data_IF_847123382525
#
_entry.id   IF_847123382525
#
_cell.length_a   1.000
_cell.length_b   1.000
_cell.length_c   1.000
_cell.angle_alpha   90.00
_cell.angle_beta   90.00
_cell.angle_gamma   90.00
#
_symmetry.space_group_name_H-M   'P 1'
#
loop_
_entity.id
_entity.type
_entity.pdbx_description
1 polymer ?
#
# COMPACT_ATOMS: atom_id res chain seq x y z
N UNK A 1 6.47 1.53 13.13
CA UNK A 1 5.32 1.21 12.50
C UNK A 1 5.44 0.24 13.12
N UNK A 2 4.18 -0.42 12.68
CA UNK A 2 3.82 -2.08 12.62
C UNK A 2 4.34 -2.79 11.38
N UNK A 3 4.81 -4.07 11.61
CA UNK A 3 5.40 -4.54 10.49
C UNK A 3 4.23 -5.33 9.73
N UNK A 4 3.98 -5.19 8.73
CA UNK A 4 3.11 -5.57 7.32
C UNK A 4 4.10 -6.58 7.09
N UNK A 5 2.95 -7.79 6.95
CA UNK A 5 3.24 -9.18 6.35
C UNK A 5 2.67 -9.59 5.75
N UNK A 6 3.13 -9.85 4.08
CA UNK A 6 2.45 -9.99 2.98
C UNK A 6 2.82 -11.69 2.79
N UNK A 7 0.97 -12.34 2.66
CA UNK A 7 1.65 -13.62 2.36
C UNK A 7 1.47 -14.06 0.78
N UNK A 8 1.87 -14.51 -0.43
CA UNK A 8 1.97 -15.05 -1.67
C UNK A 8 1.42 -16.73 -1.46
N UNK A 9 0.86 -17.13 -1.98
CA UNK A 9 0.66 -18.52 -2.16
C UNK A 9 0.51 -19.73 -0.96
N UNK A 10 0.61 -19.18 0.20
CA UNK A 10 0.67 -19.45 1.58
C UNK A 10 -0.43 -20.41 1.59
N UNK A 11 -0.71 -21.62 2.21
CA UNK A 11 -1.62 -22.29 2.69
C UNK A 11 -1.57 -22.23 4.28
N UNK A 12 -0.60 -21.15 4.88
CA UNK A 12 -0.69 -21.04 6.86
C UNK A 12 -1.26 -19.66 6.24
N UNK A 13 -1.40 -18.93 5.50
CA UNK A 13 -1.71 -17.69 5.65
C UNK A 13 -3.15 -17.26 6.21
N UNK A 14 -3.67 -16.05 7.43
CA UNK A 14 -4.72 -16.18 8.13
C UNK A 14 -6.21 -15.88 6.85
N UNK A 15 -7.53 -16.63 6.97
CA UNK A 15 -8.38 -16.28 6.24
C UNK A 15 -8.49 -14.81 5.77
N UNK A 16 -8.77 -14.03 4.75
CA UNK A 16 -9.20 -13.16 4.46
C UNK A 16 -10.55 -12.70 4.98
N UNK A 17 -10.34 -11.34 5.37
CA UNK A 17 -11.53 -11.02 6.34
C UNK A 17 -12.21 -9.38 5.56
N UNK A 18 -11.18 -8.89 4.69
CA UNK A 18 -10.93 -7.51 4.06
C UNK A 18 -11.01 -7.18 2.54
N UNK A 19 -11.23 -6.22 1.63
CA UNK A 19 -10.35 -5.94 0.20
C UNK A 19 -10.33 -4.62 0.57
N UNK A 20 -8.86 -4.50 0.25
CA UNK A 20 -8.36 -3.20 0.57
C UNK A 20 -7.98 -2.65 -0.90
N UNK A 21 -8.76 -1.71 -1.96
CA UNK A 21 -8.20 -2.03 -2.86
C UNK A 21 -6.77 -0.87 -2.27
N UNK A 22 -5.86 -0.64 -3.54
CA UNK A 22 -4.56 -0.05 -3.63
C UNK A 22 -3.93 0.63 -4.90
N UNK A 23 -3.19 1.33 -4.87
CA UNK A 23 -2.60 2.15 -5.93
C UNK A 23 -1.10 1.68 -6.56
N UNK A 24 -0.68 0.82 -6.96
CA UNK A 24 0.50 1.24 -7.98
C UNK A 24 1.40 2.08 -8.66
N UNK A 25 2.64 2.96 -8.63
CA UNK A 25 2.59 3.99 -9.47
C UNK A 25 3.78 4.15 -9.91
N UNK A 26 3.67 3.47 -11.29
CA UNK A 26 5.07 3.80 -12.28
C UNK A 26 5.25 5.28 -13.00
N UNK A 27 6.36 5.77 -12.56
CA UNK A 27 6.83 6.96 -12.40
C UNK A 27 7.55 6.67 -13.32
N UNK A 28 7.89 7.53 -14.68
CA UNK A 28 8.93 7.62 -15.61
C UNK A 28 9.46 9.33 -15.47
N UNK A 29 10.92 9.20 -15.33
CA UNK A 29 11.57 10.65 -16.04
C UNK A 29 11.81 10.82 -17.74
N UNK A 30 11.82 11.94 -18.42
CA UNK A 30 12.14 12.00 -19.89
C UNK A 30 13.44 11.23 -20.27
N UNK A 31 14.44 10.69 -19.38
CA UNK A 31 15.27 9.96 -19.84
C UNK A 31 14.68 8.25 -20.12
N UNK A 32 13.29 8.25 -19.19
CA UNK A 32 12.61 7.10 -19.23
C UNK A 32 13.39 6.02 -18.20
N UNK A 33 14.17 6.33 -17.09
CA UNK A 33 14.26 5.85 -15.70
C UNK A 33 13.03 5.37 -15.07
N UNK A 34 12.80 4.50 -14.54
CA UNK A 34 11.70 4.20 -13.70
C UNK A 34 12.04 5.02 -11.96
N UNK A 35 10.69 5.87 -11.71
CA UNK A 35 11.05 5.73 -9.85
C UNK A 35 10.65 4.38 -8.84
N UNK A 36 11.98 4.15 -8.12
CA UNK A 36 11.63 3.25 -7.10
C UNK A 36 11.70 3.36 -5.63
N UNK A 37 11.52 2.75 -4.89
CA UNK A 37 11.40 3.17 -3.15
C UNK A 37 11.98 1.62 -2.89
N UNK A 38 12.90 2.04 -2.00
CA UNK A 38 13.39 0.77 -1.37
C UNK A 38 12.70 0.39 0.18
N UNK A 39 11.84 -0.36 0.31
CA UNK A 39 11.04 -0.37 1.78
C UNK A 39 11.57 -0.99 2.43
N UNK A 40 11.49 -0.54 4.03
CA UNK A 40 12.19 -0.28 5.85
C UNK A 40 12.13 -1.78 6.01
N UNK A 41 11.16 -2.33 5.35
CA UNK A 41 10.38 -3.62 6.12
C UNK A 41 10.76 -5.04 5.36
N UNK A 42 11.75 -5.06 4.25
CA UNK A 42 11.74 -6.05 3.73
C UNK A 42 13.05 -5.84 3.37
N UNK A 43 13.17 -4.59 3.15
CA UNK A 43 14.73 -3.80 1.65
C UNK A 43 14.18 -3.85 0.23
N UNK A 44 13.67 -4.75 0.13
CA UNK A 44 12.88 -5.15 -1.67
C UNK A 44 13.07 -3.48 -2.21
N UNK A 45 13.12 -3.28 -3.25
CA UNK A 45 12.69 -2.24 -4.26
C UNK A 45 11.64 -2.56 -5.02
N UNK A 46 10.67 -1.81 -4.74
CA UNK A 46 9.08 -1.84 -5.11
C UNK A 46 8.62 -0.29 -6.16
N UNK A 47 8.05 0.10 -6.52
CA UNK A 47 7.51 1.40 -7.08
C UNK A 47 6.46 1.74 -5.99
N UNK A 48 6.15 3.10 -5.48
CA UNK A 48 5.50 3.81 -4.98
C UNK A 48 4.08 3.64 -5.02
N UNK A 49 3.21 3.65 -3.58
CA UNK A 49 2.10 3.00 -3.85
C UNK A 49 1.25 2.31 -2.45
N UNK A 50 0.14 2.73 -2.64
CA UNK A 50 -0.35 2.07 -0.71
C UNK A 50 -2.19 1.76 -0.96
N UNK A 51 -2.66 2.19 -0.38
CA UNK A 51 -3.98 1.81 0.12
C UNK A 51 -4.69 3.26 -0.47
N UNK A 52 -6.31 3.09 -1.27
CA UNK A 52 -6.87 3.91 -1.32
C UNK A 52 -7.52 4.16 -0.21
N UNK A 53 -7.97 5.86 -0.17
CA UNK A 53 -8.47 6.57 1.48
C UNK A 53 -9.97 6.31 0.68
N UNK A 54 -11.11 6.49 2.00
CA UNK A 54 -12.31 6.37 1.28
C UNK A 54 -12.56 7.76 0.83
N UNK A 55 -13.43 8.16 -0.16
CA UNK A 55 -14.13 9.70 -0.58
C UNK A 55 -12.90 10.03 -1.96
N UNK A 56 -11.15 8.86 -2.18
CA UNK A 56 -10.71 9.39 -2.84
C UNK A 56 -10.69 8.40 -4.62
N UNK A 57 -10.26 9.19 -5.26
CA UNK A 57 -10.23 8.55 -6.48
C UNK A 57 -9.22 7.91 -7.01
N UNK A 58 -8.78 6.49 -7.73
CA UNK A 58 -7.48 6.30 -7.63
C UNK A 58 -6.32 7.17 -8.40
N UNK A 59 -6.41 8.10 -9.53
CA UNK A 59 -5.53 9.06 -9.48
C UNK A 59 -5.26 9.96 -8.12
N UNK A 60 -5.99 10.80 -7.74
CA UNK A 60 -5.99 11.35 -6.59
C UNK A 60 -4.93 10.30 -5.08
N UNK A 61 -5.19 8.94 -4.94
CA UNK A 61 -4.46 8.04 -4.34
C UNK A 61 -3.30 7.69 -4.99
N UNK A 62 -3.00 7.76 -6.11
CA UNK A 62 -1.67 7.08 -6.91
C UNK A 62 -0.82 8.64 -6.69
N UNK A 63 -1.06 9.78 -6.85
CA UNK A 63 -0.36 11.31 -6.95
C UNK A 63 0.22 11.76 -5.00
N UNK A 64 -0.87 11.48 -4.27
CA UNK A 64 -0.82 11.24 -2.61
C UNK A 64 0.50 10.26 -2.14
N UNK A 65 0.38 8.73 -2.69
CA UNK A 65 1.16 7.66 -2.22
C UNK A 65 2.76 8.03 -2.61
N UNK A 66 2.44 8.70 -4.14
CA UNK A 66 3.81 8.87 -4.43
C UNK A 66 4.78 10.11 -3.75
N UNK A 67 3.76 10.62 -3.41
CA UNK A 67 4.31 12.45 -2.63
C UNK A 67 5.13 11.69 -1.40
N UNK A 68 4.37 11.21 -0.67
CA UNK A 68 4.47 10.71 0.83
C UNK A 68 5.55 9.97 1.03
N UNK A 69 5.57 8.45 0.04
CA UNK A 69 6.78 8.25 0.34
C UNK A 69 7.70 8.38 -0.84
N UNK A 70 8.39 9.32 -1.70
CA UNK A 70 9.18 9.70 -2.39
C UNK A 70 9.26 11.09 -2.11
N UNK A 71 8.72 12.18 -1.80
CA UNK A 71 8.94 13.70 -1.98
C UNK A 71 8.25 14.35 -3.35
N UNK A 72 7.58 13.49 -4.54
CA UNK A 72 7.90 13.72 -5.70
C UNK A 72 6.54 14.04 -5.92
N UNK A 73 6.06 14.96 -6.90
CA UNK A 73 4.86 15.22 -7.40
C UNK A 73 4.80 14.23 -9.09
N UNK A 74 3.52 13.52 -9.48
CA UNK A 74 3.63 13.49 -10.91
C UNK A 74 2.22 13.45 -10.96
N UNK A 75 2.17 13.29 -12.68
CA UNK A 75 0.87 13.57 -13.36
C UNK A 75 0.43 12.09 -13.90
N UNK A 76 -1.16 11.71 -13.44
CA UNK A 76 -1.67 10.42 -14.08
C UNK A 76 -1.91 10.26 -15.40
N UNK A 77 -1.20 9.99 -16.37
CA UNK A 77 -1.39 9.74 -17.97
C UNK A 77 -1.98 8.63 -18.44
N UNK A 78 -2.65 7.59 -17.25
CA UNK A 78 -3.53 6.66 -18.01
C UNK A 78 -3.50 5.34 -17.00
N UNK A 79 -3.82 4.37 -17.04
CA UNK A 79 -4.16 3.27 -16.56
C UNK A 79 -3.47 2.06 -17.57
N UNK A 80 -2.65 1.79 -16.38
CA UNK A 80 -1.85 0.51 -16.95
C UNK A 80 -2.68 -0.75 -17.09
N UNK A 81 -3.37 -1.25 -15.77
CA UNK A 81 -3.92 -2.70 -15.69
C UNK A 81 -4.49 -2.27 -14.84
N UNK A 82 -5.73 -3.25 -14.06
CA UNK A 82 -6.59 -3.62 -12.80
C UNK A 82 -5.82 -5.39 -12.44
N UNK A 83 -5.42 -5.23 -10.99
CA UNK A 83 -4.95 -6.54 -11.00
C UNK A 83 -5.85 -7.28 -9.44
N UNK A 84 -5.89 -8.03 -9.70
CA UNK A 84 -6.81 -9.17 -8.50
C UNK A 84 -6.16 -10.61 -8.19
N UNK A 85 -5.58 -10.81 -7.24
CA UNK A 85 -5.41 -12.29 -7.07
C UNK A 85 -5.56 -12.78 -5.62
N UNK A 86 -6.82 -13.38 -5.37
CA UNK A 86 -7.21 -13.63 -4.01
C UNK A 86 -5.96 -14.82 -2.97
N UNK A 87 -4.80 -15.41 -3.78
CA UNK A 87 -4.03 -15.89 -3.06
C UNK A 87 -3.07 -14.57 -2.65
N UNK A 88 -2.83 -13.87 -2.73
CA UNK A 88 -2.29 -12.39 -2.36
C UNK A 88 -3.06 -12.21 -1.47
N UNK A 89 -2.27 -11.90 0.05
CA UNK A 89 -2.85 -11.44 0.98
C UNK A 89 -1.91 -10.31 2.01
N UNK A 90 -2.32 -9.61 2.63
CA UNK A 90 -2.01 -8.78 4.05
C UNK A 90 -2.02 -8.53 4.94
N UNK A 91 -1.06 -9.09 6.02
CA UNK A 91 -1.85 -8.83 7.16
C UNK A 91 -0.82 -7.87 8.37
N UNK A 92 -2.03 -6.66 8.52
CA UNK A 92 -1.33 -5.43 9.46
C UNK A 92 -1.33 -5.76 11.12
N UNK A 93 -0.57 -5.89 11.97
CA UNK A 93 -1.08 -6.18 12.94
C UNK A 93 -1.87 -5.15 13.76
N UNK A 94 -2.54 -5.59 14.53
CA UNK A 94 -3.57 -4.50 14.84
C UNK A 94 -3.14 -4.43 16.24
N UNK A 95 -2.71 -2.63 16.11
CA UNK A 95 -2.68 -1.91 17.33
C UNK A 95 -3.35 -1.84 17.27
N UNK A 96 -3.98 -2.61 18.97
CA UNK A 96 -4.90 -1.96 19.71
C UNK A 96 -5.03 -0.69 20.45
N UNK A 97 -5.40 0.13 20.25
CA UNK A 97 -6.08 1.40 21.23
C UNK A 97 -6.57 0.99 22.25
N UNK A 98 -5.98 1.31 23.41
CA UNK A 98 -7.04 0.83 24.97
C UNK A 98 -8.18 1.48 24.50
N UNK A 99 -8.97 1.49 24.68
CA UNK A 99 -10.43 1.87 25.10
C UNK A 99 -10.62 2.58 26.44
N UNK A 100 -10.71 4.19 26.63
CA UNK A 100 -10.79 4.94 27.50
C UNK A 100 -11.98 4.74 28.73
N UNK A 101 -12.97 3.56 28.29
CA UNK A 101 -14.04 3.37 29.47
C UNK A 101 -13.83 2.18 30.23
N UNK A 102 -12.55 1.42 30.44
CA UNK A 102 -12.37 0.64 31.77
C UNK A 102 -12.39 1.86 32.48
N UNK A 103 -13.22 1.70 34.03
CA UNK A 103 -12.93 2.43 35.09
C UNK A 103 -11.74 1.55 36.01
N UNK A 104 -11.34 2.71 36.86
CA UNK A 104 -10.59 2.27 37.47
C UNK A 104 -10.93 1.20 38.44
N UNK A 105 -10.41 -0.03 39.02
CA UNK A 105 -10.64 -0.78 40.08
C UNK A 105 -9.30 -0.29 40.81
#
# INVERSE_FOLDING_TARGET
MARRIDFYDDPDAPEPNSLVPSVNVIVTNEAGDLLMIRRTDNDNWAVPGGAIDLGESIPQAAVRETLEETGITCEITGLVGTYSDPATSSSTPATARRDKSSPLS
#
